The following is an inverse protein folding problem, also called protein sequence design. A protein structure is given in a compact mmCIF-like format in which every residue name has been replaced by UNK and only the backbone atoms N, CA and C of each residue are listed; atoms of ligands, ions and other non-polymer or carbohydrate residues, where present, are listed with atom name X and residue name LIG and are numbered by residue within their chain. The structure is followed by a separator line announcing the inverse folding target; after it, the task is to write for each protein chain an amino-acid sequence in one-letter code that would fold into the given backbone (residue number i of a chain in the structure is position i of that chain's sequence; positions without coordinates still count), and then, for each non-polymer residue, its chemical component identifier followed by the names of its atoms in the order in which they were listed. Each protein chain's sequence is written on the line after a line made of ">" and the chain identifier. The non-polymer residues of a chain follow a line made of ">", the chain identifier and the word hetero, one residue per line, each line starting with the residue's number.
data_IF_409231305730
#
_entry.id   IF_409231305730
#
_cell.length_a   1.000
_cell.length_b   1.000
_cell.length_c   1.000
_cell.angle_alpha   90.00
_cell.angle_beta   90.00
_cell.angle_gamma   90.00
#
_symmetry.space_group_name_H-M   'P 1'
#
loop_
_entity.id
_entity.type
_entity.pdbx_description
1 polymer ?
#
# COMPACT_ATOMS: atom_id res chain seq x y z
N UNK A 1 2.82 -12.27 5.90
CA UNK A 1 3.34 -10.38 6.25
C UNK A 1 2.17 -9.78 7.84
N UNK A 2 3.25 -9.03 8.02
CA UNK A 2 2.37 -8.25 9.66
C UNK A 2 1.53 -6.97 8.80
N UNK A 3 1.61 -6.70 7.58
CA UNK A 3 1.12 -4.63 7.07
C UNK A 3 2.26 -4.34 7.74
N UNK A 4 3.39 -4.64 7.75
CA UNK A 4 4.20 -3.58 8.13
C UNK A 4 5.59 -3.46 6.90
N UNK A 5 5.61 -2.05 6.64
CA UNK A 5 6.45 -1.84 5.43
C UNK A 5 7.77 -1.08 6.05
N UNK A 6 9.01 -1.46 5.82
CA UNK A 6 10.04 -0.89 6.12
C UNK A 6 11.28 -0.32 5.23
N UNK A 7 11.60 1.09 4.88
CA UNK A 7 12.39 1.47 3.99
C UNK A 7 13.63 1.75 4.98
N UNK A 8 14.79 1.34 4.65
CA UNK A 8 15.71 0.67 4.79
C UNK A 8 16.81 2.07 3.69
N UNK A 9 17.40 2.86 4.28
CA UNK A 9 18.13 3.85 3.96
C UNK A 9 19.58 3.68 4.23
N UNK A 10 20.77 3.83 3.27
CA UNK A 10 21.72 3.01 3.57
C UNK A 10 22.85 4.52 3.65
N UNK A 11 23.34 4.60 4.81
CA UNK A 11 24.16 5.83 5.67
C UNK A 11 25.35 5.61 5.67
N UNK A 12 26.19 6.41 4.71
CA UNK A 12 27.96 6.38 4.92
C UNK A 12 27.98 7.57 5.48
N UNK A 13 29.45 7.69 6.01
CA UNK A 13 30.00 8.67 6.45
C UNK A 13 31.29 8.53 6.57
N UNK A 14 32.16 9.63 5.83
CA UNK A 14 33.71 9.43 6.10
C UNK A 14 34.47 10.72 6.40
N UNK A 15 34.82 10.44 7.37
CA UNK A 15 35.38 11.41 8.14
C UNK A 15 37.14 11.71 8.33
N UNK A 16 37.22 12.81 7.07
CA UNK A 16 38.25 13.33 6.63
C UNK A 16 38.81 14.33 7.50
N UNK A 17 38.47 14.35 9.08
CA UNK A 17 38.84 15.58 9.55
C UNK A 17 40.03 15.22 10.77
N UNK A 18 40.78 15.98 11.73
CA UNK A 18 41.57 15.88 12.60
C UNK A 18 41.42 14.99 13.62
N UNK A 19 39.71 15.11 13.97
CA UNK A 19 39.02 14.52 15.40
C UNK A 19 38.15 13.40 14.87
N UNK A 20 38.06 13.03 16.03
CA UNK A 20 36.85 11.62 15.96
C UNK A 20 35.24 12.20 16.12
N UNK A 21 34.56 11.57 15.04
CA UNK A 21 33.20 11.71 15.51
C UNK A 21 32.65 10.97 16.23
N UNK A 22 31.25 11.45 16.97
CA UNK A 22 30.71 10.66 18.34
C UNK A 22 29.70 10.74 18.43
N UNK A 23 28.95 10.48 18.60
CA UNK A 23 27.15 10.50 18.79
C UNK A 23 26.72 11.29 17.68
N UNK A 24 27.22 10.16 16.86
CA UNK A 24 26.46 10.48 15.06
C UNK A 24 24.67 10.03 15.09
N UNK A 25 24.26 10.75 14.90
CA UNK A 25 22.46 10.50 15.06
C UNK A 25 21.81 10.75 13.67
N UNK A 26 21.47 9.86 13.27
CA UNK A 26 19.94 9.93 12.41
C UNK A 26 18.82 10.35 12.50
N UNK A 27 18.18 10.97 12.21
CA UNK A 27 16.69 10.91 12.68
C UNK A 27 15.93 11.03 11.05
N UNK A 28 15.02 10.09 10.55
CA UNK A 28 14.32 10.17 9.59
C UNK A 28 13.08 9.93 9.56
N UNK A 29 12.07 11.14 9.13
CA UNK A 29 10.49 11.57 10.04
C UNK A 29 10.14 11.96 8.09
N UNK A 30 8.89 10.59 8.21
CA UNK A 30 8.19 10.40 7.04
C UNK A 30 7.05 11.27 7.59
N UNK A 31 6.75 11.91 5.93
CA UNK A 31 5.27 13.18 6.44
C UNK A 31 4.00 13.04 5.33
N UNK A 32 3.26 13.25 5.31
CA UNK A 32 2.09 13.18 4.48
C UNK A 32 2.45 14.87 3.78
N UNK A 33 1.77 15.07 2.09
CA UNK A 33 2.16 16.32 1.74
C UNK A 33 2.05 17.59 2.65
N UNK A 34 1.00 17.27 2.93
CA UNK A 34 0.72 18.76 4.48
C UNK A 34 1.48 19.24 5.62
N UNK A 35 2.42 17.81 5.35
CA UNK A 35 3.17 18.17 6.79
C UNK A 35 3.20 17.52 7.62
N UNK A 36 2.39 16.69 7.71
CA UNK A 36 1.64 15.92 8.81
C UNK A 36 2.77 14.20 9.20
N UNK A 37 3.36 14.16 10.59
CA UNK A 37 4.09 12.85 10.55
C UNK A 37 3.06 11.69 10.52
N UNK A 38 4.35 10.19 9.65
CA UNK A 38 3.33 9.68 9.31
C UNK A 38 4.29 8.63 10.29
N UNK A 39 5.57 8.69 10.43
CA UNK A 39 6.24 7.79 10.62
C UNK A 39 7.25 8.85 11.27
N UNK A 40 8.25 8.03 12.19
CA UNK A 40 9.83 8.80 12.51
C UNK A 40 10.95 7.33 12.84
N UNK A 41 12.17 7.28 12.20
CA UNK A 41 13.13 6.18 12.79
C UNK A 41 14.24 6.96 13.01
N UNK A 42 15.41 6.25 14.33
CA UNK A 42 16.34 6.90 14.68
C UNK A 42 17.56 6.17 14.36
N UNK A 43 18.87 6.26 13.97
CA UNK A 43 19.70 5.39 13.78
C UNK A 43 21.17 6.18 14.61
N UNK A 44 22.03 5.51 15.61
CA UNK A 44 22.89 6.16 15.90
C UNK A 44 24.35 5.23 16.06
N UNK A 45 25.20 6.16 14.70
CA UNK A 45 26.20 5.11 14.67
C UNK A 45 26.99 5.43 15.64
N UNK A 46 28.64 4.30 15.55
CA UNK A 46 29.45 4.16 16.41
C UNK A 46 30.33 5.23 16.23
N UNK A 47 31.51 5.78 17.15
CA UNK A 47 31.95 6.79 16.96
C UNK A 47 33.28 6.29 15.74
N UNK A 48 32.63 7.54 15.18
CA UNK A 48 33.95 7.45 13.66
C UNK A 48 35.37 7.91 13.82
N UNK A 49 36.68 7.15 13.76
CA UNK A 49 37.73 7.47 13.76
C UNK A 49 37.94 8.79 12.94
N UNK A 50 39.22 9.32 13.20
CA UNK A 50 39.61 10.42 12.12
C UNK A 50 40.09 9.69 11.38
N UNK A 51 40.57 9.96 9.72
CA UNK A 51 40.52 9.46 8.55
C UNK A 51 40.15 8.17 8.66
N UNK A 52 38.97 7.63 9.07
CA UNK A 52 38.05 6.42 8.94
C UNK A 52 36.78 6.70 7.84
N UNK A 53 36.22 5.76 7.43
CA UNK A 53 34.58 5.87 6.52
C UNK A 53 33.89 4.43 7.60
N UNK A 54 32.06 5.15 8.24
CA UNK A 54 31.43 4.49 9.10
C UNK A 54 30.35 3.87 7.90
N UNK A 55 29.94 2.81 7.81
CA UNK A 55 28.71 2.51 6.79
C UNK A 55 27.58 1.69 8.25
N UNK A 56 26.37 2.78 7.83
CA UNK A 56 25.35 1.95 8.77
C UNK A 56 23.58 2.05 7.76
N UNK A 57 22.59 1.21 8.61
CA UNK A 57 21.39 1.45 8.22
C UNK A 57 20.35 2.23 8.82
N UNK A 58 19.37 3.08 8.42
CA UNK A 58 18.71 3.44 9.20
C UNK A 58 17.39 3.46 8.64
N UNK A 59 16.39 2.57 9.41
CA UNK A 59 14.93 2.10 9.32
C UNK A 59 13.91 2.94 9.46
N UNK A 60 12.62 2.89 8.79
CA UNK A 60 11.86 3.50 9.05
C UNK A 60 10.64 2.39 8.71
N UNK A 61 9.63 2.20 9.54
CA UNK A 61 8.73 1.38 9.63
C UNK A 61 7.31 1.96 9.22
N UNK A 62 6.15 1.82 8.94
CA UNK A 62 4.95 2.46 8.67
C UNK A 62 4.36 0.92 8.70
N UNK A 63 3.22 1.09 9.43
CA UNK A 63 1.95 0.42 9.54
C UNK A 63 1.36 0.83 7.94
N UNK A 64 1.15 -0.47 7.27
CA UNK A 64 0.05 0.11 6.04
C UNK A 64 -1.61 0.03 6.41
N UNK A 65 -1.98 -0.51 7.53
CA UNK A 65 -3.09 -0.68 8.07
C UNK A 65 -3.59 0.94 8.59
N UNK A 66 -3.36 1.16 9.17
CA UNK A 66 -3.35 2.74 9.97
C UNK A 66 -3.01 3.83 8.81
N UNK A 67 -2.06 3.28 7.85
CA UNK A 67 -1.73 4.31 6.81
C UNK A 67 -2.86 4.25 6.09
N UNK A 68 -3.19 3.48 5.44
CA UNK A 68 -4.64 3.27 4.60
C UNK A 68 -5.63 3.67 4.58
N UNK A 69 -6.23 3.50 6.71
CA UNK A 69 -7.42 3.59 7.25
C UNK A 69 -7.79 5.59 6.89
N UNK A 70 -6.45 6.05 7.19
CA UNK A 70 -6.56 8.20 6.85
C UNK A 70 -6.49 8.22 5.48
N UNK A 71 -5.82 7.38 4.80
CA UNK A 71 -5.59 7.93 2.91
C UNK A 71 -6.08 7.00 2.74
N UNK A 72 -6.96 6.58 2.25
CA UNK A 72 -7.83 5.29 1.41
C UNK A 72 -7.06 5.74 -0.32
N UNK A 73 -7.37 6.72 -0.33
CA UNK A 73 -6.90 7.22 -1.71
C UNK A 73 -5.53 6.93 -2.41
N UNK A 74 -4.81 6.11 -1.47
CA UNK A 74 -3.36 5.92 -1.81
C UNK A 74 -3.66 4.44 -1.81
N UNK A 75 -4.56 3.63 -2.32
CA UNK A 75 -5.52 2.54 -2.72
C UNK A 75 -4.82 2.55 -4.04
N UNK A 76 -5.84 3.49 -4.54
CA UNK A 76 -6.13 3.97 -6.24
C UNK A 76 -5.02 4.88 -6.92
N UNK A 77 -4.48 5.66 -5.67
CA UNK A 77 -3.52 6.42 -7.04
C UNK A 77 -2.04 6.63 -6.34
N UNK A 78 -1.15 6.80 -6.78
CA UNK A 78 0.09 7.17 -6.49
C UNK A 78 0.13 8.66 -6.42
N UNK A 79 1.45 8.24 -5.43
CA UNK A 79 1.41 9.81 -4.63
C UNK A 79 2.98 10.05 -4.42
N UNK A 80 3.40 11.18 -3.57
CA UNK A 80 4.82 11.25 -2.87
C UNK A 80 4.26 11.69 -1.57
N UNK A 81 5.37 10.85 -0.87
CA UNK A 81 5.42 11.49 0.84
C UNK A 81 6.51 11.99 0.77
N UNK A 82 6.95 13.18 1.54
CA UNK A 82 7.99 13.98 2.27
C UNK A 82 9.00 13.11 3.42
N UNK A 83 10.08 13.10 3.19
CA UNK A 83 11.04 13.04 4.18
C UNK A 83 12.26 13.80 4.67
N UNK A 84 12.36 13.93 5.68
CA UNK A 84 13.30 14.64 6.49
C UNK A 84 14.11 14.09 6.83
N UNK A 85 15.51 14.39 6.79
CA UNK A 85 16.75 13.79 7.09
C UNK A 85 17.44 14.97 8.44
N UNK A 86 16.98 14.40 9.50
CA UNK A 86 17.97 15.02 10.83
C UNK A 86 19.36 14.39 11.34
N UNK A 87 20.34 15.47 11.33
CA UNK A 87 21.62 14.40 11.53
C UNK A 87 22.30 15.32 12.75
N UNK A 88 22.84 15.19 14.41
CA UNK A 88 23.64 15.45 15.23
C UNK A 88 24.97 14.66 14.97
N UNK A 89 25.70 15.32 15.73
CA UNK A 89 26.91 14.73 15.96
C UNK A 89 28.00 15.17 16.57
N UNK A 90 29.07 15.20 17.47
CA UNK A 90 30.24 15.91 18.09
C UNK A 90 31.25 15.78 17.38
N UNK A 91 31.89 16.87 17.00
CA UNK A 91 33.52 16.53 16.69
C UNK A 91 34.65 16.68 17.42
N UNK A 92 35.56 16.44 17.88
CA UNK A 92 36.42 16.56 18.75
C UNK A 92 35.88 16.13 20.82
N UNK A 93 34.65 15.55 20.60
CA UNK A 93 33.95 15.14 21.50
C UNK A 93 33.42 16.57 22.38
N UNK A 94 33.37 17.84 22.05
CA UNK A 94 33.59 19.17 22.36
C UNK A 94 32.38 19.90 21.35
N UNK A 95 32.62 19.92 20.19
CA UNK A 95 31.82 20.78 19.12
C UNK A 95 30.12 19.85 18.86
N UNK A 96 29.21 20.40 19.35
CA UNK A 96 28.37 19.81 18.69
C UNK A 96 27.57 20.52 18.05
N UNK A 97 26.90 19.56 16.65
CA UNK A 97 26.18 20.25 15.48
C UNK A 97 25.21 18.94 15.32
N UNK A 98 24.01 19.98 14.78
CA UNK A 98 23.12 19.65 13.77
C UNK A 98 22.53 20.08 12.78
N UNK A 99 22.39 19.25 11.89
CA UNK A 99 22.12 19.66 10.89
C UNK A 99 20.74 18.83 10.16
N UNK A 100 20.09 19.80 9.49
CA UNK A 100 18.78 19.17 9.13
C UNK A 100 19.07 19.48 7.40
N UNK A 101 18.86 18.32 6.41
CA UNK A 101 20.03 18.13 5.41
C UNK A 101 19.17 17.95 4.41
N UNK A 102 18.06 17.55 4.25
CA UNK A 102 17.53 16.53 3.57
C UNK A 102 15.78 17.13 3.82
N UNK A 103 15.40 17.62 2.68
CA UNK A 103 13.69 17.58 2.46
C UNK A 103 13.56 16.54 0.90
N UNK A 104 13.71 15.43 0.80
CA UNK A 104 12.95 14.99 -0.25
C UNK A 104 11.91 14.10 -0.80
N UNK A 105 11.09 14.30 -1.77
CA UNK A 105 9.96 13.08 -1.85
C UNK A 105 10.46 11.58 -1.59
N UNK A 106 9.62 10.64 -1.38
CA UNK A 106 9.51 9.25 -1.40
C UNK A 106 8.51 8.79 -2.45
N UNK A 107 8.82 8.23 -3.43
CA UNK A 107 7.19 7.79 -4.29
C UNK A 107 6.49 6.75 -3.53
N UNK A 108 5.28 6.96 -3.82
CA UNK A 108 4.38 5.89 -3.19
C UNK A 108 3.35 5.26 -4.88
N UNK A 109 3.57 4.12 -4.79
CA UNK A 109 2.79 3.54 -5.99
C UNK A 109 1.49 2.80 -5.26
N UNK A 110 0.51 3.02 -6.16
CA UNK A 110 -0.71 2.62 -5.43
C UNK A 110 -1.07 0.77 -5.91
N UNK A 111 -1.03 0.37 -4.95
CA UNK A 111 -1.41 -1.24 -4.86
C UNK A 111 -2.89 -1.61 -5.78
N UNK A 112 -3.80 -0.70 -6.00
CA UNK A 112 -5.16 -1.36 -6.74
C UNK A 112 -5.22 0.07 -7.91
N UNK A 113 -4.10 0.44 -8.42
CA UNK A 113 -4.03 1.79 -9.23
C UNK A 113 -4.91 1.28 -10.63
N UNK A 114 -6.10 2.05 -11.03
CA UNK A 114 -6.87 1.51 -12.14
C UNK A 114 -7.96 0.59 -11.33
N UNK A 115 -7.80 0.28 -10.45
CA UNK A 115 -8.92 -0.64 -9.88
C UNK A 115 -10.32 -0.40 -10.96
N UNK A 116 -10.73 -1.34 -11.84
CA UNK A 116 -12.17 -1.29 -12.56
C UNK A 116 -12.92 -2.59 -12.42
N UNK A 117 -14.18 -2.52 -12.62
CA UNK A 117 -15.01 -3.51 -13.35
C UNK A 117 -14.89 -3.46 -14.79
N UNK A 118 -14.64 -4.59 -15.00
CA UNK A 118 -14.52 -3.87 -17.08
C UNK A 118 -15.61 -4.64 -17.91
N UNK A 119 -16.25 -5.31 -16.83
CA UNK A 119 -17.55 -5.65 -17.44
C UNK A 119 -18.15 -6.93 -16.99
N UNK A 120 -19.58 -7.37 -17.24
CA UNK A 120 -20.67 -8.46 -17.34
C UNK A 120 -20.73 -9.43 -17.66
N UNK A 121 -20.35 -10.33 -17.69
CA UNK A 121 -20.58 -11.51 -18.46
C UNK A 121 -22.05 -11.80 -18.73
N UNK A 122 -22.62 -12.68 -20.11
CA UNK A 122 -23.97 -13.00 -20.00
C UNK A 122 -24.60 -14.06 -19.32
N UNK A 123 -25.42 -13.90 -18.36
CA UNK A 123 -25.78 -15.03 -17.87
C UNK A 123 -25.69 -16.66 -18.68
N UNK A 124 -25.29 -17.65 -18.13
CA UNK A 124 -25.40 -19.00 -18.58
C UNK A 124 -25.68 -19.95 -17.43
N UNK A 125 -26.53 -21.40 -17.99
CA UNK A 125 -26.68 -22.15 -17.22
C UNK A 125 -26.02 -23.17 -16.74
N UNK A 126 -25.54 -23.23 -15.33
CA UNK A 126 -25.07 -24.52 -15.21
C UNK A 126 -26.18 -26.06 -14.41
N UNK A 127 -27.54 -25.16 -14.13
CA UNK A 127 -28.68 -26.17 -13.63
C UNK A 127 -29.71 -25.94 -14.27
N UNK A 128 -31.13 -26.42 -13.77
CA UNK A 128 -32.48 -25.49 -14.28
C UNK A 128 -32.85 -24.85 -13.44
N UNK A 129 -32.29 -24.56 -12.33
CA UNK A 129 -32.67 -23.90 -10.96
C UNK A 129 -31.67 -22.65 -10.61
N UNK A 130 -30.41 -22.41 -11.17
CA UNK A 130 -29.33 -21.51 -11.01
C UNK A 130 -28.83 -21.29 -12.20
N UNK A 131 -27.98 -20.31 -12.52
CA UNK A 131 -27.32 -19.56 -13.62
C UNK A 131 -25.99 -18.91 -12.93
N UNK A 132 -24.65 -18.83 -13.30
CA UNK A 132 -23.51 -18.21 -13.61
C UNK A 132 -23.61 -16.76 -14.08
N UNK A 133 -22.54 -15.59 -13.85
CA UNK A 133 -22.21 -14.22 -14.35
C UNK A 133 -20.58 -14.76 -14.05
N UNK A 134 -20.11 -13.88 -14.82
CA UNK A 134 -18.39 -13.52 -14.85
C UNK A 134 -18.72 -12.22 -14.70
N UNK A 135 -18.28 -11.70 -13.60
CA UNK A 135 -17.98 -10.33 -13.64
C UNK A 135 -16.68 -10.21 -14.02
N UNK A 136 -15.85 -9.39 -14.95
CA UNK A 136 -14.63 -9.00 -15.31
C UNK A 136 -14.23 -7.71 -14.21
N UNK A 137 -12.76 -7.69 -13.56
CA UNK A 137 -12.22 -7.10 -13.46
C UNK A 137 -10.42 -6.96 -13.33
N UNK A 138 -9.69 -5.72 -13.28
CA UNK A 138 -8.49 -5.32 -13.38
C UNK A 138 -8.17 -4.08 -13.21
N UNK A 139 -6.65 -4.38 -12.60
CA UNK A 139 -6.05 -3.27 -11.81
C UNK A 139 -4.22 -3.61 -11.87
N UNK A 140 -3.64 -2.54 -11.97
CA UNK A 140 -2.17 -2.41 -12.04
C UNK A 140 -1.77 -2.56 -10.43
N UNK A 141 -0.55 -2.95 -9.90
CA UNK A 141 -0.18 -3.11 -8.78
C UNK A 141 1.01 -2.09 -8.91
N UNK A 142 1.42 -0.90 -8.80
CA UNK A 142 2.30 0.23 -8.23
C UNK A 142 2.85 0.01 -6.98
N UNK A 143 2.29 -0.58 -6.55
CA UNK A 143 3.25 -0.74 -4.98
C UNK A 143 4.57 -1.15 -5.15
N UNK A 144 5.13 -1.14 -3.79
CA UNK A 144 6.52 -1.69 -3.59
C UNK A 144 6.51 -3.30 -3.21
N UNK A 145 5.09 -3.50 -3.06
CA UNK A 145 4.84 -5.35 -2.42
C UNK A 145 4.22 -5.83 -3.21
N UNK A 146 3.69 -7.19 -3.10
CA UNK A 146 2.88 -8.33 -3.55
C UNK A 146 1.52 -7.61 -3.22
N UNK A 147 0.73 -7.49 -4.14
CA UNK A 147 -1.00 -7.49 -3.91
C UNK A 147 -1.43 -8.74 -3.45
N UNK A 148 -1.94 -9.41 -2.50
CA UNK A 148 -2.41 -10.68 -1.79
C UNK A 148 -4.10 -10.15 -1.41
N UNK A 149 -4.34 -11.23 -1.84
CA UNK A 149 -5.76 -11.46 -1.03
C UNK A 149 -7.01 -12.05 -1.88
N UNK A 150 -7.81 -11.86 -0.87
CA UNK A 150 -9.40 -12.34 -1.63
C UNK A 150 -10.22 -11.26 -1.86
N UNK A 151 -10.46 -10.88 -3.29
CA UNK A 151 -11.47 -10.41 -3.91
C UNK A 151 -12.85 -11.25 -3.51
N UNK A 152 -14.18 -10.26 -2.89
CA UNK A 152 -15.15 -11.03 -2.94
C UNK A 152 -16.39 -9.91 -3.53
N UNK A 153 -17.58 -10.09 -4.30
CA UNK A 153 -18.17 -9.22 -4.99
C UNK A 153 -19.65 -9.99 -4.34
N UNK A 154 -20.10 -9.09 -3.93
CA UNK A 154 -22.26 -9.24 -3.69
C UNK A 154 -22.64 -8.67 -4.81
N UNK A 155 -24.33 -9.49 -4.98
CA UNK A 155 -24.99 -9.08 -6.21
C UNK A 155 -26.22 -8.62 -5.82
N UNK A 156 -26.75 -7.77 -5.98
CA UNK A 156 -27.47 -6.88 -5.44
C UNK A 156 -28.74 -6.58 -7.07
N UNK A 157 -29.97 -6.44 -6.76
CA UNK A 157 -30.92 -6.33 -7.53
C UNK A 157 -31.27 -4.81 -7.43
N UNK A 158 -32.20 -4.16 -8.00
CA UNK A 158 -32.82 -2.35 -7.62
C UNK A 158 -33.55 -2.60 -6.87
N UNK A 159 -33.79 -3.86 -6.43
CA UNK A 159 -34.75 -3.81 -5.20
C UNK A 159 -34.14 -3.75 -3.83
N UNK A 160 -32.82 -3.99 -4.32
CA UNK A 160 -31.96 -4.21 -2.82
C UNK A 160 -31.88 -5.63 -2.52
N UNK A 161 -32.55 -6.74 -3.22
CA UNK A 161 -32.23 -8.23 -2.78
C UNK A 161 -31.28 -8.79 -3.24
N UNK A 162 -30.90 -9.35 -2.42
CA UNK A 162 -29.51 -10.12 -2.63
C UNK A 162 -29.67 -11.15 -3.75
N UNK A 163 -28.76 -11.50 -4.34
CA UNK A 163 -29.00 -12.78 -5.57
C UNK A 163 -28.03 -13.72 -5.64
N UNK A 164 -26.58 -13.15 -4.84
CA UNK A 164 -25.48 -14.02 -5.33
C UNK A 164 -24.04 -13.47 -4.80
N UNK A 165 -23.12 -14.22 -4.48
CA UNK A 165 -21.73 -13.81 -4.11
C UNK A 165 -20.65 -14.67 -4.56
N UNK A 166 -19.58 -14.46 -5.03
CA UNK A 166 -18.42 -14.79 -5.47
C UNK A 166 -17.36 -14.36 -5.09
N UNK A 167 -15.80 -15.41 -5.60
CA UNK A 167 -14.36 -14.83 -4.59
C UNK A 167 -13.76 -14.77 -5.56
N UNK A 168 -12.44 -14.55 -5.83
CA UNK A 168 -11.68 -14.58 -6.80
C UNK A 168 -10.24 -14.59 -5.86
N UNK A 169 -9.00 -14.75 -5.80
CA UNK A 169 -7.93 -14.90 -5.56
C UNK A 169 -7.19 -14.47 -6.15
N UNK A 170 -6.18 -13.42 -5.36
CA UNK A 170 -5.25 -12.12 -6.37
C UNK A 170 -3.94 -12.30 -5.64
N UNK A 171 -2.80 -12.52 -6.60
CA UNK A 171 -1.37 -12.73 -5.98
C UNK A 171 -0.66 -11.66 -7.25
N UNK A 172 -0.32 -10.56 -7.10
CA UNK A 172 0.09 -9.57 -8.17
C UNK A 172 1.44 -8.92 -7.67
N UNK A 173 2.28 -9.12 -8.44
CA UNK A 173 3.94 -8.91 -8.08
C UNK A 173 4.05 -7.37 -8.20
N UNK A 174 4.83 -6.41 -7.61
CA UNK A 174 5.17 -4.90 -7.52
C UNK A 174 5.35 -4.95 -9.02
N UNK A 175 4.96 -3.91 -9.75
CA UNK A 175 5.02 -3.32 -11.40
C UNK A 175 4.20 -4.37 -12.44
N UNK A 176 3.43 -4.91 -11.94
CA UNK A 176 2.86 -6.05 -13.01
C UNK A 176 1.14 -5.69 -12.94
N UNK A 177 0.30 -5.63 -14.00
CA UNK A 177 -1.21 -5.35 -14.08
C UNK A 177 -2.03 -7.18 -13.98
N UNK A 178 -2.77 -6.87 -13.32
CA UNK A 178 -3.83 -7.88 -13.64
C UNK A 178 -5.42 -8.12 -13.85
N UNK A 179 -5.65 -8.78 -14.65
CA UNK A 179 -6.89 -8.87 -14.92
C UNK A 179 -7.86 -10.21 -14.84
N UNK A 180 -8.68 -10.35 -14.08
CA UNK A 180 -9.16 -11.73 -13.95
C UNK A 180 -11.01 -11.69 -14.27
N UNK A 181 -11.72 -13.02 -13.18
CA UNK A 181 -12.90 -12.98 -13.28
C UNK A 181 -13.46 -13.71 -12.17
N UNK A 182 -14.64 -12.96 -11.65
CA UNK A 182 -15.15 -13.54 -10.41
C UNK A 182 -16.80 -13.85 -10.76
N UNK A 183 -16.50 -15.36 -10.76
CA UNK A 183 -18.09 -16.12 -11.13
C UNK A 183 -18.94 -16.02 -9.93
N UNK A 184 -20.27 -15.25 -10.38
CA UNK A 184 -21.01 -15.55 -9.44
C UNK A 184 -22.34 -16.39 -9.44
N UNK A 185 -22.69 -17.45 -8.42
CA UNK A 185 -23.81 -18.07 -8.69
C UNK A 185 -24.98 -17.09 -8.55
N UNK A 186 -26.27 -17.24 -9.38
CA UNK A 186 -27.52 -16.65 -8.77
C UNK A 186 -28.38 -17.73 -8.22
N UNK A 187 -28.49 -17.10 -6.96
CA UNK A 187 -29.40 -18.50 -6.46
C UNK A 187 -30.64 -18.94 -6.78
N UNK A 188 -31.20 -17.62 -6.99
CA UNK A 188 -32.89 -17.32 -7.55
C UNK A 188 -33.15 -16.83 -8.74
N UNK A 189 -32.88 -17.16 -9.92
CA UNK A 189 -33.11 -16.73 -10.88
C UNK A 189 -33.92 -15.80 -11.40
N UNK A 190 -35.43 -16.12 -10.74
CA UNK A 190 -36.62 -15.39 -10.78
C UNK A 190 -36.48 -13.62 -9.92
N UNK A 191 -35.32 -13.55 -9.12
CA UNK A 191 -35.48 -12.02 -8.52
C UNK A 191 -34.30 -11.63 -9.28
N UNK A 192 -33.43 -12.17 -10.61
CA UNK A 192 -32.57 -11.36 -11.47
C UNK A 192 -33.35 -10.32 -12.29
N UNK A 193 -33.21 -9.06 -12.35
CA UNK A 193 -33.95 -7.92 -13.09
C UNK A 193 -33.30 -7.84 -14.42
N UNK A 194 -31.81 -7.85 -14.36
CA UNK A 194 -30.91 -7.50 -15.37
C UNK A 194 -29.87 -6.32 -15.30
N UNK A 195 -30.38 -5.73 -13.73
CA UNK A 195 -30.46 -3.89 -13.07
C UNK A 195 -29.65 -4.43 -11.62
N UNK A 196 -29.44 -3.34 -11.41
CA UNK A 196 -28.96 -3.49 -9.80
C UNK A 196 -27.42 -3.18 -9.65
N UNK A 197 -26.56 -3.50 -8.71
CA UNK A 197 -25.20 -3.33 -7.79
C UNK A 197 -24.34 -4.58 -7.55
N UNK A 198 -23.54 -3.98 -7.70
CA UNK A 198 -22.66 -5.20 -6.70
C UNK A 198 -21.70 -4.15 -5.64
N UNK A 199 -21.36 -5.18 -4.54
CA UNK A 199 -20.64 -4.82 -3.27
C UNK A 199 -19.32 -5.02 -3.97
N UNK A 200 -18.14 -4.72 -3.69
CA UNK A 200 -16.95 -5.10 -4.01
C UNK A 200 -16.05 -4.79 -2.82
N UNK A 201 -15.73 -5.68 -2.06
CA UNK A 201 -14.37 -6.41 -1.01
C UNK A 201 -13.47 -6.78 -1.16
N UNK A 202 -12.12 -6.22 -0.53
CA UNK A 202 -10.84 -7.23 -0.50
C UNK A 202 -10.29 -7.15 0.77
N UNK A 203 -10.30 -8.59 1.15
CA UNK A 203 -9.30 -9.21 2.24
C UNK A 203 -8.02 -9.63 1.64
N UNK A 204 -6.88 -8.71 2.40
CA UNK A 204 -5.49 -9.07 2.27
C UNK A 204 -4.71 -9.04 3.68
N UNK A 205 -3.70 -10.25 3.77
CA UNK A 205 -2.94 -10.31 4.98
C UNK A 205 -2.41 -8.50 5.04
N UNK A 206 -1.88 -8.41 4.41
CA UNK A 206 -0.90 -6.96 4.11
C UNK A 206 -1.97 -5.88 4.47
N UNK A 207 -2.80 -5.77 3.90
CA UNK A 207 -3.92 -4.00 3.79
C UNK A 207 -5.17 -4.34 4.82
N UNK A 208 -5.43 -5.48 5.38
CA UNK A 208 -6.84 -5.79 6.29
C UNK A 208 -7.89 -5.95 5.17
N UNK A 209 -8.70 -5.80 5.83
CA UNK A 209 -10.10 -5.88 5.02
C UNK A 209 -10.68 -4.51 4.31
N UNK A 210 -11.13 -4.06 3.04
CA UNK A 210 -11.20 -2.83 2.41
C UNK A 210 -12.65 -3.17 2.23
N UNK A 211 -13.49 -2.55 2.11
CA UNK A 211 -14.85 -2.03 1.37
C UNK A 211 -13.99 -0.95 0.14
N UNK A 212 -14.40 -1.59 -0.65
CA UNK A 212 -14.12 -0.89 -2.01
C UNK A 212 -15.11 0.15 -2.95
N UNK A 213 -16.08 -0.62 -2.44
CA UNK A 213 -17.34 0.54 -3.12
C UNK A 213 -18.42 -0.03 -3.39
N UNK A 214 -19.43 0.05 -3.90
CA UNK A 214 -20.14 -0.23 -4.84
C UNK A 214 -20.46 0.02 -6.30
N UNK A 215 -20.59 -0.71 -7.18
CA UNK A 215 -20.81 -0.40 -8.86
C UNK A 215 -22.08 -0.72 -9.05
N UNK A 216 -22.87 0.31 -10.03
CA UNK A 216 -24.18 -0.42 -10.76
C UNK A 216 -23.88 -1.32 -11.58
N UNK A 217 -25.04 -1.48 -11.95
CA UNK A 217 -24.88 -2.71 -13.42
C UNK A 217 -26.27 -2.13 -14.18
N UNK A 218 -26.19 -2.91 -15.47
CA UNK A 218 -27.55 -2.61 -16.09
C UNK A 218 -28.07 -1.09 -17.09
#
# INVERSE_FOLDING_TARGET
>A
SNGLLTLSIPLTVNNTGYYDISNFNVTLVLKKPDGTVISSGGTMLPVIKYGSTATSWSNLTVDLRELLSEMEYLLFNDSEFKLDMLFSFRYAYALSFQVDAVNTTIPWGAPLYNFSLTGIGAPYNITLTGFLIDVYFGFENHSPFTVEGTLSLKFYNDADEYLGSGTETINVPPGYGFTGSVTIEIENPSKYTGSGYIEVSFESPVLGFLELGVVEYG
#
